data_IF_326763600745
#
_entry.id   IF_326763600745
#
_cell.length_a   1.000
_cell.length_b   1.000
_cell.length_c   1.000
_cell.angle_alpha   90.00
_cell.angle_beta   90.00
_cell.angle_gamma   90.00
#
_symmetry.space_group_name_H-M   'P 1'
#
loop_
_entity.id
_entity.type
_entity.pdbx_description
1 polymer ?
#
# COMPACT_ATOMS: atom_id res chain seq x y z
N UNK A 1 -1.72 -0.30 22.88
CA UNK A 1 -2.21 0.32 21.91
C UNK A 1 -1.84 -0.19 20.18
N UNK A 2 -2.62 -0.16 20.13
CA UNK A 2 -2.62 -0.82 18.47
C UNK A 2 -2.67 0.64 17.98
N UNK A 3 -0.95 0.75 17.15
CA UNK A 3 -1.14 1.77 15.97
C UNK A 3 -1.67 2.47 15.32
N UNK A 4 -2.84 1.69 14.80
CA UNK A 4 -4.07 2.13 14.37
C UNK A 4 -4.92 2.74 14.75
N UNK A 5 -4.73 2.75 16.29
CA UNK A 5 -5.80 3.96 17.15
C UNK A 5 -4.99 5.19 17.03
N UNK A 6 -3.37 5.40 17.04
CA UNK A 6 -3.14 6.62 16.98
C UNK A 6 -3.41 7.09 15.68
N UNK A 7 -3.90 6.45 14.22
CA UNK A 7 -3.70 7.41 13.17
C UNK A 7 -5.22 7.88 12.78
N UNK A 8 -4.87 9.31 12.36
CA UNK A 8 -6.68 10.04 12.13
C UNK A 8 -7.35 9.57 11.51
N UNK A 9 -8.50 9.42 12.10
CA UNK A 9 -9.93 9.04 10.80
C UNK A 9 -10.11 9.68 10.00
N UNK A 10 -10.51 8.79 8.72
CA UNK A 10 -10.51 9.33 7.04
C UNK A 10 -11.72 8.95 6.42
N UNK A 11 -11.86 9.65 5.73
CA UNK A 11 -13.09 9.77 4.89
C UNK A 11 -13.16 9.53 3.11
N UNK A 12 -11.76 8.35 2.77
CA UNK A 12 -10.98 8.89 1.58
C UNK A 12 -11.80 7.53 1.21
N UNK A 13 -12.21 7.34 -0.08
CA UNK A 13 -12.59 6.01 -0.85
C UNK A 13 -11.13 5.17 -0.89
N UNK A 14 -11.05 4.41 -0.46
CA UNK A 14 -9.76 3.15 -0.60
C UNK A 14 -10.13 1.99 -1.19
N UNK A 15 -9.52 2.04 -2.66
CA UNK A 15 -10.22 0.40 -3.41
C UNK A 15 -9.50 -0.93 -2.09
N UNK A 16 -8.41 -1.02 -1.27
CA UNK A 16 -8.34 -2.07 -0.52
C UNK A 16 -7.70 -3.78 -1.46
N UNK A 17 -7.76 -3.16 -2.54
CA UNK A 17 -6.41 -3.96 -3.61
C UNK A 17 -6.39 -3.22 -4.87
N UNK A 18 -6.00 -2.15 -4.57
CA UNK A 18 -5.27 -1.42 -5.63
C UNK A 18 -3.91 -1.75 -5.80
N UNK A 19 -3.76 -2.71 -7.09
CA UNK A 19 -2.68 -3.03 -8.31
C UNK A 19 -2.98 -2.88 -9.54
N UNK A 20 -1.83 -2.67 -10.35
CA UNK A 20 -1.75 -3.00 -12.21
C UNK A 20 -2.71 -4.45 -12.21
N UNK A 21 -2.81 -5.31 -12.30
CA UNK A 21 -4.23 -6.28 -12.63
C UNK A 21 -5.22 -5.73 -12.41
N UNK A 22 -5.59 -4.49 -11.61
CA UNK A 22 -7.05 -4.18 -11.34
C UNK A 22 -7.22 -2.75 -12.15
N UNK A 23 -5.80 -2.49 -13.08
CA UNK A 23 -6.27 -1.27 -14.09
C UNK A 23 -6.24 -1.46 -15.44
N UNK A 24 -7.17 -1.46 -16.31
CA UNK A 24 -7.06 -1.34 -17.89
C UNK A 24 -6.56 0.18 -18.00
N UNK A 25 -6.01 0.48 -19.42
CA UNK A 25 -5.78 1.54 -19.67
C UNK A 25 -6.01 1.29 -21.37
N UNK A 26 -7.34 1.95 -21.66
CA UNK A 26 -7.89 1.83 -23.51
C UNK A 26 -6.74 2.27 -24.58
N UNK A 27 -6.99 1.89 -25.55
CA UNK A 27 -5.75 2.42 -26.16
C UNK A 27 -5.19 3.70 -26.77
N UNK A 28 -6.60 5.11 -25.86
CA UNK A 28 -6.20 6.17 -26.03
C UNK A 28 -5.75 7.02 -24.73
N UNK A 29 -5.42 5.87 -23.85
CA UNK A 29 -4.06 6.05 -22.69
C UNK A 29 -5.56 6.27 -21.37
N UNK A 30 -7.32 6.17 -21.39
CA UNK A 30 -7.79 6.59 -20.58
C UNK A 30 -7.76 5.31 -19.52
N UNK A 31 -7.53 5.36 -18.11
CA UNK A 31 -7.15 4.28 -17.35
C UNK A 31 -8.66 4.35 -16.64
N UNK A 32 -8.83 2.64 -16.12
CA UNK A 32 -10.26 2.41 -15.87
C UNK A 32 -9.55 1.37 -14.36
N UNK A 33 -10.37 1.42 -13.21
CA UNK A 33 -10.12 0.67 -12.22
C UNK A 33 -11.37 -0.28 -11.95
N UNK A 34 -10.65 -1.48 -11.81
CA UNK A 34 -11.67 -2.83 -11.54
C UNK A 34 -11.99 -3.40 -10.16
N UNK A 35 -12.67 -4.29 -9.90
CA UNK A 35 -12.59 -4.98 -8.59
C UNK A 35 -12.70 -3.93 -7.13
N UNK A 36 -13.45 -3.38 -7.50
CA UNK A 36 -14.22 -2.93 -6.22
C UNK A 36 -14.61 -3.41 -5.05
N UNK A 37 -14.64 -4.46 -4.86
CA UNK A 37 -15.39 -5.80 -4.26
C UNK A 37 -15.01 -5.50 -2.77
N UNK A 38 -13.47 -5.09 -2.49
CA UNK A 38 -12.98 -4.67 -1.24
C UNK A 38 -12.99 -3.12 -0.90
N UNK A 39 -13.61 -2.57 -1.32
CA UNK A 39 -14.10 -1.03 -1.17
C UNK A 39 -13.96 -0.58 -0.17
N UNK A 40 -13.23 0.36 0.71
CA UNK A 40 -13.66 1.06 1.82
C UNK A 40 -13.73 2.68 2.40
N UNK A 41 -14.77 2.71 3.53
CA UNK A 41 -13.82 4.15 3.75
C UNK A 41 -12.25 4.04 4.52
N UNK A 42 -11.64 5.07 4.37
CA UNK A 42 -10.67 4.95 5.68
C UNK A 42 -9.11 5.74 4.52
N UNK A 43 -8.18 5.47 4.98
CA UNK A 43 -6.56 6.48 5.01
C UNK A 43 -6.14 5.66 3.42
N UNK A 44 -6.10 6.67 2.32
CA UNK A 44 -5.53 5.77 0.86
C UNK A 44 -4.20 5.68 1.41
N UNK A 45 -3.41 6.17 2.44
CA UNK A 45 -1.73 5.52 2.30
C UNK A 45 -1.94 3.99 3.01
N UNK A 46 -2.94 3.88 2.94
CA UNK A 46 -2.93 2.24 3.45
C UNK A 46 -3.47 1.11 2.08
N UNK A 47 -3.85 1.59 1.20
CA UNK A 47 -3.48 1.46 -0.38
C UNK A 47 -2.25 1.33 -0.54
N UNK A 48 -1.94 2.61 -0.73
CA UNK A 48 -0.63 3.20 -0.92
C UNK A 48 0.81 2.24 -0.63
N UNK A 49 0.99 1.99 0.75
CA UNK A 49 1.29 1.34 1.00
C UNK A 49 1.50 -0.50 0.87
N UNK A 50 0.01 -1.18 0.47
CA UNK A 50 -0.34 -1.98 0.13
C UNK A 50 0.46 -2.38 -1.60
N UNK A 51 -0.18 -1.64 -2.26
CA UNK A 51 0.85 -0.94 -3.86
C UNK A 51 2.38 -1.30 -3.62
N UNK A 52 2.78 -0.29 -2.56
CA UNK A 52 4.34 -0.76 -2.74
C UNK A 52 4.70 -2.16 -2.03
N UNK A 53 4.53 -2.49 -0.96
CA UNK A 53 4.83 -4.01 -0.37
C UNK A 53 4.27 -4.77 -1.90
N UNK A 54 3.47 -4.92 -2.80
CA UNK A 54 3.41 -5.95 -3.79
C UNK A 54 4.51 -5.72 -4.40
N UNK A 55 4.80 -4.19 -5.03
CA UNK A 55 6.22 -4.03 -5.87
C UNK A 55 7.47 -4.41 -5.47
N UNK A 56 7.73 -4.55 -4.08
CA UNK A 56 8.91 -5.13 -3.23
C UNK A 56 9.19 -6.13 -3.40
N UNK A 57 7.74 -6.83 -3.18
CA UNK A 57 7.46 -8.41 -3.31
C UNK A 57 7.92 -8.79 -4.58
N UNK A 58 7.44 -8.63 -5.50
CA UNK A 58 7.81 -8.66 -6.95
C UNK A 58 9.62 -8.16 -7.31
N UNK A 59 10.31 -8.00 -6.51
CA UNK A 59 11.48 -7.31 -7.03
C UNK A 59 11.96 -6.66 -7.50
N UNK A 60 10.97 -5.62 -7.74
CA UNK A 60 10.69 -4.09 -8.68
C UNK A 60 10.89 -3.34 -7.81
N UNK A 61 11.87 -2.88 -7.08
CA UNK A 61 12.13 -1.95 -5.82
C UNK A 61 12.14 -0.93 -6.37
N UNK A 62 13.00 -0.38 -7.54
CA UNK A 62 12.66 1.25 -8.21
C UNK A 62 11.33 2.09 -8.73
N UNK A 63 10.22 0.81 -9.13
CA UNK A 63 8.83 0.95 -9.51
C UNK A 63 8.28 1.25 -8.00
N UNK A 64 8.60 0.75 -7.18
CA UNK A 64 8.12 0.76 -5.61
C UNK A 64 8.39 1.97 -4.78
N UNK A 65 9.87 2.53 -5.13
CA UNK A 65 10.17 3.97 -4.71
C UNK A 65 9.97 4.85 -5.55
N UNK A 66 9.50 4.83 -6.93
CA UNK A 66 8.79 6.06 -8.18
C UNK A 66 7.73 5.91 -7.78
N UNK A 67 7.06 4.57 -7.34
CA UNK A 67 5.04 4.58 -7.37
C UNK A 67 4.49 5.92 -6.07
N UNK A 68 5.94 5.74 -4.72
CA UNK A 68 5.58 6.00 -3.47
C UNK A 68 5.51 7.88 -3.67
N UNK A 69 7.17 7.50 -4.24
CA UNK A 69 7.34 9.34 -4.89
C UNK A 69 6.54 10.14 -5.51
N UNK A 70 5.78 9.38 -6.36
CA UNK A 70 5.13 10.16 -6.96
C UNK A 70 3.42 9.91 -6.28
N UNK A 71 3.05 9.70 -5.88
CA UNK A 71 2.29 9.47 -4.60
C UNK A 71 1.86 10.97 -3.72
N UNK A 72 3.14 10.76 -3.22
CA UNK A 72 3.65 11.61 -2.41
C UNK A 72 3.47 13.16 -3.14
N UNK A 73 4.19 13.27 -4.14
CA UNK A 73 4.39 14.51 -4.90
C UNK A 73 3.03 15.02 -5.09
N UNK A 74 2.13 14.16 -5.59
CA UNK A 74 0.81 14.48 -6.10
C UNK A 74 -0.32 15.17 -4.77
N UNK A 75 0.46 14.58 -4.01
CA UNK A 75 -0.94 15.00 -2.50
C UNK A 75 -0.48 15.48 -1.60
N UNK A 76 0.53 16.04 -1.87
CA UNK A 76 1.28 16.65 -0.72
C UNK A 76 1.73 15.64 0.31
N UNK A 77 1.65 14.12 0.32
CA UNK A 77 1.82 13.65 1.76
C UNK A 77 3.24 13.05 1.87
N UNK A 78 3.74 13.71 3.31
CA UNK A 78 4.90 12.91 3.79
C UNK A 78 5.20 11.41 3.19
N UNK A 79 6.40 11.38 3.13
CA UNK A 79 6.54 9.77 2.61
C UNK A 79 6.25 9.23 4.19
N UNK A 80 6.67 9.83 5.02
CA UNK A 80 6.89 8.75 6.78
C UNK A 80 5.77 8.56 6.83
N UNK A 81 4.67 9.24 6.19
CA UNK A 81 3.46 8.90 7.15
C UNK A 81 2.31 7.74 6.24
N UNK A 82 3.12 7.75 5.02
CA UNK A 82 2.60 6.99 4.24
C UNK A 82 3.51 5.06 4.89
N UNK A 83 5.10 5.72 5.08
CA UNK A 83 5.22 4.63 5.43
C UNK A 83 5.52 3.95 6.85
N UNK A 84 4.32 4.56 8.06
CA UNK A 84 3.54 4.20 9.18
C UNK A 84 2.50 3.16 8.84
N UNK A 85 2.27 3.07 7.46
CA UNK A 85 1.02 2.07 6.92
C UNK A 85 2.27 0.58 6.60
N UNK A 86 2.97 0.62 6.55
CA UNK A 86 3.97 -0.38 5.70
C UNK A 86 3.85 -1.16 6.74
N UNK A 87 3.72 -1.35 8.15
CA UNK A 87 4.12 -2.51 8.95
C UNK A 87 2.58 -3.30 9.39
N UNK A 88 1.53 -2.11 9.46
CA UNK A 88 0.42 -2.84 9.45
C UNK A 88 -0.12 -3.62 8.41
N UNK A 89 0.29 -2.81 7.07
CA UNK A 89 -0.40 -3.37 5.93
C UNK A 89 0.79 -5.26 5.59
N UNK A 90 1.32 -4.82 6.27
CA UNK A 90 2.63 -6.34 6.05
C UNK A 90 2.12 -7.08 6.71
N UNK A 91 1.65 -6.77 8.30
CA UNK A 91 0.55 -7.55 8.99
C UNK A 91 -0.39 -8.49 8.40
N UNK A 92 -1.57 -7.48 7.66
CA UNK A 92 -2.54 -8.10 7.52
C UNK A 92 -2.16 -8.64 5.75
N UNK A 93 -0.91 -8.06 4.93
CA UNK A 93 -0.82 -9.23 4.17
C UNK A 93 -0.68 -10.36 4.42
N UNK A 94 0.44 -10.43 5.51
CA UNK A 94 0.84 -11.92 5.90
C UNK A 94 0.12 -13.28 6.04
N UNK A 95 -1.01 -12.36 6.36
CA UNK A 95 -2.00 -13.72 6.72
C UNK A 95 -3.04 -14.35 5.19
N UNK A 96 -3.03 -13.86 4.55
CA UNK A 96 -3.58 -14.14 3.08
C UNK A 96 -2.05 -14.72 1.77
N UNK A 97 -0.87 -14.54 2.24
CA UNK A 97 0.26 -15.23 1.18
C UNK A 97 0.52 -15.91 1.24
N UNK A 98 1.41 -16.76 0.62
CA UNK A 98 2.52 -18.01 -0.01
C UNK A 98 3.47 -17.40 1.06
N UNK A 99 3.93 -18.95 1.99
CA UNK A 99 5.01 -18.78 2.41
C UNK A 99 6.40 -18.00 2.82
N UNK A 100 7.04 -17.67 1.09
CA UNK A 100 8.05 -16.97 0.67
C UNK A 100 7.51 -15.48 1.02
N UNK A 101 6.05 -15.25 0.58
CA UNK A 101 5.97 -13.93 0.61
C UNK A 101 5.93 -13.32 2.31
N UNK A 102 5.11 -14.51 3.08
CA UNK A 102 5.62 -14.31 4.70
C UNK A 102 6.39 -14.00 5.28
N UNK A 103 7.95 -14.61 5.21
CA UNK A 103 9.00 -13.81 5.15
C UNK A 103 9.37 -12.77 5.16
N UNK A 104 9.28 -12.24 3.96
CA UNK A 104 9.71 -11.10 3.44
C UNK A 104 8.90 -9.84 4.41
N UNK A 105 7.70 -10.10 4.36
CA UNK A 105 6.49 -9.60 4.93
C UNK A 105 6.86 -9.12 6.74
N UNK A 106 7.31 -10.26 6.95
CA UNK A 106 7.73 -10.12 8.99
C UNK A 106 8.66 -9.21 8.92
N UNK A 107 9.69 -9.29 7.90
CA UNK A 107 10.85 -8.17 7.87
C UNK A 107 10.31 -6.84 8.28
N UNK A 108 9.27 -6.69 7.23
CA UNK A 108 8.35 -5.16 7.49
C UNK A 108 7.55 -5.02 8.37
N UNK A 109 7.44 -5.81 9.15
CA UNK A 109 6.43 -5.58 10.28
C UNK A 109 7.61 -4.87 11.21
N UNK A 110 8.60 -5.17 11.09
CA UNK A 110 9.88 -5.08 12.49
C UNK A 110 10.15 -3.38 12.17
N UNK A 111 10.30 -3.34 10.96
CA UNK A 111 11.18 -2.23 10.15
C UNK A 111 11.12 -0.73 10.65
N UNK A 112 10.04 -0.61 11.86
CA UNK A 112 9.65 0.55 12.62
C UNK A 112 10.04 0.79 14.88
N UNK A 113 11.10 -0.21 14.87
CA UNK A 113 11.54 -0.11 16.10
C UNK A 113 12.57 0.59 16.31
N UNK A 114 13.60 1.34 15.01
CA UNK A 114 14.71 1.96 14.97
C UNK A 114 14.22 3.18 14.66
N UNK A 115 13.72 4.06 16.01
CA UNK A 115 14.01 5.54 16.13
C UNK A 115 13.54 5.42 17.57
#
# INVERSE_FOLDING_TARGET
>A
HMRLDSMPTHVKVCHGDYNPSNIIITPEGKPFVLDWSHATQGNASADVARTYLLFKLEKKDALAEKYLTLFCRKTDTAKQYVQQWLPIVAASQSVKGRQEEREFLLGWTNVVDYE
#
